data_IF_952338374940
#
_entry.id   IF_952338374940
#
_cell.length_a   1.000
_cell.length_b   1.000
_cell.length_c   1.000
_cell.angle_alpha   90.00
_cell.angle_beta   90.00
_cell.angle_gamma   90.00
#
_symmetry.space_group_name_H-M   'P 1'
#
loop_
_entity.id
_entity.type
_entity.pdbx_description
1 polymer ?
#
# COMPACT_ATOMS: atom_id res chain seq x y z
N UNK A 1 -14.15 46.48 -19.00
CA UNK A 1 -13.35 45.61 -19.06
C UNK A 1 -12.91 46.01 -17.59
N UNK A 2 -13.55 45.17 -16.63
CA UNK A 2 -13.15 45.48 -15.35
C UNK A 2 -12.32 45.21 -15.09
N UNK A 3 -10.78 46.16 -14.25
CA UNK A 3 -9.64 45.63 -13.92
C UNK A 3 -9.85 44.95 -12.60
N UNK A 4 -9.84 44.00 -13.01
CA UNK A 4 -9.66 42.96 -11.68
C UNK A 4 -8.38 43.69 -10.97
N UNK A 5 -8.63 44.02 -9.88
CA UNK A 5 -7.26 44.44 -8.79
C UNK A 5 -6.85 43.36 -8.38
N UNK A 6 -5.43 42.56 -8.72
CA UNK A 6 -4.92 41.07 -8.03
C UNK A 6 -4.90 41.33 -6.61
N UNK A 7 -4.93 41.95 -6.02
CA UNK A 7 -4.61 42.35 -4.33
C UNK A 7 -6.20 41.90 -4.11
N UNK A 8 -7.59 41.77 -4.15
CA UNK A 8 -8.85 41.84 -4.00
C UNK A 8 -8.96 40.66 -3.69
N UNK A 9 -8.49 39.81 -5.18
CA UNK A 9 -9.04 38.62 -5.70
C UNK A 9 -8.12 37.25 -4.92
N UNK A 10 -7.34 37.49 -4.54
CA UNK A 10 -6.68 36.20 -3.49
C UNK A 10 -7.39 35.44 -2.08
N UNK A 11 -8.22 36.43 -1.27
CA UNK A 11 -9.01 36.01 -0.31
C UNK A 11 -9.87 35.14 -1.22
N UNK A 12 -10.62 35.71 -2.44
CA UNK A 12 -11.31 34.64 -3.00
C UNK A 12 -10.80 33.72 -3.78
N UNK A 13 -9.94 33.37 -4.28
CA UNK A 13 -8.84 32.32 -4.47
C UNK A 13 -8.68 31.24 -3.26
N UNK A 14 -8.05 32.28 -2.11
CA UNK A 14 -7.51 30.89 -1.06
C UNK A 14 -9.25 30.30 -0.22
N UNK A 15 -10.21 31.35 -0.56
CA UNK A 15 -11.40 30.70 -0.07
C UNK A 15 -11.93 29.15 -0.65
N UNK A 16 -11.69 29.51 -2.04
CA UNK A 16 -11.84 28.41 -3.32
C UNK A 16 -10.83 27.68 -2.78
N UNK A 17 -9.69 27.29 -2.77
CA UNK A 17 -8.66 26.55 -2.17
C UNK A 17 -8.94 25.94 -1.05
N UNK A 18 -9.16 26.47 -0.01
CA UNK A 18 -9.76 25.90 1.02
C UNK A 18 -11.02 24.92 1.03
N UNK A 19 -12.09 25.97 0.52
CA UNK A 19 -13.61 25.14 -0.32
C UNK A 19 -13.09 23.75 -0.26
N UNK A 20 -12.29 23.16 -1.39
CA UNK A 20 -12.05 22.44 -2.05
C UNK A 20 -11.32 21.01 -0.99
N UNK A 21 -10.46 21.76 -0.06
CA UNK A 21 -9.38 20.97 0.34
C UNK A 21 -10.55 20.54 1.44
N UNK A 22 -10.91 21.35 1.93
CA UNK A 22 -12.43 20.56 3.02
C UNK A 22 -12.92 19.72 2.12
N UNK A 23 -13.65 19.63 1.18
CA UNK A 23 -14.54 19.03 0.60
C UNK A 23 -13.78 17.73 0.45
N UNK A 24 -12.47 17.72 -0.28
CA UNK A 24 -12.07 16.46 -0.18
C UNK A 24 -11.50 15.61 1.18
N UNK A 25 -11.10 16.16 1.81
CA UNK A 25 -11.29 15.78 3.43
C UNK A 25 -12.73 14.98 3.95
N UNK A 26 -13.49 15.85 3.76
CA UNK A 26 -15.33 15.53 4.46
C UNK A 26 -15.37 14.27 3.26
N UNK A 27 -15.14 14.02 2.17
CA UNK A 27 -15.65 13.04 1.26
C UNK A 27 -15.04 12.00 1.55
N UNK A 28 -13.15 12.23 1.81
CA UNK A 28 -11.94 10.84 2.17
C UNK A 28 -12.01 11.05 3.81
N UNK A 29 -12.88 11.22 4.25
CA UNK A 29 -12.59 11.04 6.09
C UNK A 29 -12.15 9.91 6.61
N UNK A 30 -12.33 8.67 5.90
CA UNK A 30 -11.44 7.61 6.60
C UNK A 30 -10.02 7.78 6.36
N UNK A 31 -9.87 8.66 5.75
CA UNK A 31 -8.27 8.74 5.47
C UNK A 31 -7.56 9.40 6.58
N UNK A 32 -8.36 10.45 7.43
CA UNK A 32 -8.32 11.31 8.67
C UNK A 32 -7.98 9.85 10.05
N UNK A 33 -9.05 8.63 9.72
CA UNK A 33 -9.02 7.80 11.02
C UNK A 33 -7.46 6.93 10.59
N UNK A 34 -6.53 7.07 9.96
CA UNK A 34 -5.79 6.30 9.69
C UNK A 34 -5.47 4.89 9.40
N UNK A 35 -7.29 4.35 8.77
CA UNK A 35 -7.48 3.48 7.95
C UNK A 35 -6.86 3.48 6.63
N UNK A 36 -5.94 2.36 6.58
CA UNK A 36 -5.78 2.13 5.31
C UNK A 36 -6.42 0.84 4.57
N UNK A 37 -6.24 0.95 3.29
CA UNK A 37 -7.10 0.07 2.13
C UNK A 37 -6.17 -1.63 2.61
N UNK A 38 -7.26 -2.08 3.00
CA UNK A 38 -6.57 -4.02 2.93
C UNK A 38 -6.28 -4.09 1.86
N UNK A 39 -4.99 -5.03 1.62
CA UNK A 39 -4.73 -5.45 0.63
C UNK A 39 -4.13 -6.81 0.77
N UNK A 40 -5.66 -7.44 0.17
CA UNK A 40 -5.59 -8.59 0.14
C UNK A 40 -4.73 -9.41 -0.48
N UNK A 41 -4.07 -9.48 -1.50
CA UNK A 41 -2.93 -10.22 -2.05
C UNK A 41 -1.82 -9.74 -1.40
N UNK A 42 -1.60 -8.84 -0.69
CA UNK A 42 -0.23 -8.82 0.27
C UNK A 42 -0.37 -9.57 1.67
N UNK A 43 -1.29 -9.52 2.08
CA UNK A 43 -1.90 -10.72 2.93
C UNK A 43 -2.35 -12.02 2.84
N UNK A 44 -2.50 -12.42 1.48
CA UNK A 44 -2.38 -13.52 1.07
C UNK A 44 -0.63 -14.23 0.86
N UNK A 45 -0.19 -13.01 -0.10
CA UNK A 45 1.60 -13.33 0.01
C UNK A 45 2.18 -13.18 1.54
N UNK A 46 2.00 -12.76 1.96
CA UNK A 46 2.53 -13.04 3.47
C UNK A 46 2.25 -14.41 4.35
N UNK A 47 1.20 -14.78 4.30
CA UNK A 47 0.59 -15.98 4.43
C UNK A 47 1.65 -17.20 3.90
N UNK A 48 1.56 -17.64 2.26
CA UNK A 48 1.81 -18.67 1.84
C UNK A 48 3.44 -18.39 1.51
N UNK A 49 4.08 -17.14 1.83
CA UNK A 49 5.33 -17.34 1.92
C UNK A 49 5.83 -17.49 3.29
N UNK A 50 5.43 -17.51 4.69
CA UNK A 50 5.51 -17.85 5.70
C UNK A 50 6.53 -18.56 6.12
N UNK A 51 6.16 -20.06 5.60
CA UNK A 51 6.90 -21.53 5.88
C UNK A 51 8.10 -21.22 5.13
N UNK A 52 8.71 -20.76 3.93
CA UNK A 52 9.77 -20.65 2.81
C UNK A 52 10.65 -19.45 3.81
N UNK A 53 10.16 -18.16 4.55
CA UNK A 53 10.98 -17.55 5.08
C UNK A 53 11.23 -17.89 6.17
N UNK A 54 10.18 -18.64 7.11
CA UNK A 54 11.04 -19.04 8.27
C UNK A 54 11.97 -19.99 8.46
N UNK A 55 12.05 -21.38 7.24
CA UNK A 55 12.64 -22.06 6.98
C UNK A 55 14.17 -21.34 6.67
N UNK A 56 14.30 -20.18 5.93
CA UNK A 56 15.64 -18.94 5.37
C UNK A 56 15.96 -18.84 6.54
N UNK A 57 15.35 -18.19 7.64
CA UNK A 57 15.34 -17.39 8.61
C UNK A 57 16.36 -18.38 9.82
N UNK A 58 15.65 -19.35 9.47
CA UNK A 58 16.32 -21.00 10.63
C UNK A 58 17.64 -21.63 9.92
N UNK A 59 17.53 -21.87 8.93
CA UNK A 59 18.70 -22.86 8.45
C UNK A 59 19.57 -22.00 7.82
N UNK A 60 19.42 -20.82 7.19
CA UNK A 60 19.78 -20.18 6.23
C UNK A 60 20.26 -20.64 4.95
N UNK A 61 19.17 -22.06 4.48
CA UNK A 61 19.36 -22.28 3.69
C UNK A 61 17.71 -21.52 2.99
N UNK A 62 17.70 -21.82 1.63
CA UNK A 62 16.52 -21.77 0.81
C UNK A 62 15.32 -23.01 0.53
N UNK A 63 14.42 -22.91 1.48
CA UNK A 63 13.47 -23.72 0.70
C UNK A 63 12.83 -23.79 -0.67
N UNK A 64 12.54 -24.65 -1.55
CA UNK A 64 12.01 -25.01 -3.21
C UNK A 64 10.37 -24.80 -3.11
N UNK A 65 9.97 -25.56 -2.01
CA UNK A 65 8.77 -25.97 -1.97
C UNK A 65 8.25 -25.90 -0.01
N UNK A 66 7.00 -25.48 -0.66
CA UNK A 66 5.91 -24.80 1.24
C UNK A 66 5.09 -26.59 0.95
N UNK A 67 4.53 -26.45 2.18
CA UNK A 67 3.89 -28.15 2.62
C UNK A 67 2.64 -26.94 3.53
N UNK A 68 2.70 -25.65 3.76
CA UNK A 68 1.74 -24.60 4.16
C UNK A 68 0.47 -24.96 3.35
N UNK A 69 0.57 -25.18 1.91
CA UNK A 69 -0.13 -24.55 1.00
C UNK A 69 -1.27 -25.98 0.80
N UNK A 70 -1.74 -26.44 0.07
CA UNK A 70 -3.28 -27.27 0.01
C UNK A 70 -2.40 -28.75 -0.96
N UNK A 71 -1.79 -29.35 0.38
CA UNK A 71 -1.07 -30.34 -0.74
C UNK A 71 0.53 -29.93 -0.72
N UNK A 72 0.85 -29.13 -0.70
CA UNK A 72 1.78 -28.23 -0.76
C UNK A 72 2.56 -27.77 -2.25
N UNK A 73 3.22 -27.11 -2.43
CA UNK A 73 3.52 -26.00 -3.55
C UNK A 73 4.71 -25.94 -4.19
N UNK A 74 5.55 -25.61 -5.00
CA UNK A 74 6.47 -25.19 -5.57
C UNK A 74 6.20 -23.66 -4.84
N UNK A 75 7.80 -23.01 -4.12
CA UNK A 75 7.84 -22.29 -3.77
C UNK A 75 8.72 -20.98 -4.95
N UNK A 76 8.89 -20.93 -5.71
CA UNK A 76 9.49 -20.19 -6.83
C UNK A 76 8.25 -19.39 -7.26
N UNK A 77 7.39 -19.45 -7.69
CA UNK A 77 6.19 -18.84 -7.22
C UNK A 77 5.95 -17.18 -6.22
N UNK A 78 6.45 -18.04 -5.38
CA UNK A 78 5.78 -17.38 -3.95
C UNK A 78 6.91 -16.73 -3.36
N UNK A 79 8.38 -17.14 -2.72
CA UNK A 79 9.44 -16.95 -2.01
C UNK A 79 10.65 -17.72 -2.32
N UNK A 80 11.23 -17.86 -2.95
CA UNK A 80 12.80 -17.95 -3.59
C UNK A 80 13.65 -17.32 -3.49
N UNK A 81 14.86 -16.79 -2.87
CA UNK A 81 15.88 -16.11 -3.21
C UNK A 81 16.53 -16.69 -3.71
N UNK A 82 17.35 -16.78 -5.04
CA UNK A 82 18.15 -17.50 -5.94
C UNK A 82 19.34 -16.42 -5.80
N UNK A 83 20.71 -17.24 -5.45
CA UNK A 83 22.00 -16.43 -5.81
C UNK A 83 22.43 -16.39 -7.08
N UNK A 84 22.27 -14.88 -7.59
CA UNK A 84 22.68 -14.71 -8.79
C UNK A 84 21.96 -13.88 -9.63
N UNK A 85 20.75 -13.91 -8.79
CA UNK A 85 19.95 -12.75 -9.48
C UNK A 85 20.00 -11.24 -9.01
#
# INVERSE_FOLDING_TARGET
MTKITAFRNIYINLGIILFFIVLAYAYMFPLLEGKALRMDDVEHYRGMSKELVDYREQTGEEAVWTNSMFSGMPGYLISVNYPGN
#
